data_IF_260295752216
#
_entry.id   IF_260295752216
#
_cell.length_a   1.000
_cell.length_b   1.000
_cell.length_c   1.000
_cell.angle_alpha   90.00
_cell.angle_beta   90.00
_cell.angle_gamma   90.00
#
_symmetry.space_group_name_H-M   'P 1'
#
loop_
_entity.id
_entity.type
_entity.pdbx_description
1 polymer ?
#
# COMPACT_ATOMS: atom_id res chain seq x y z
N UNK A 1 -9.35 -35.99 -0.55
CA UNK A 1 -8.96 -34.71 -0.54
C UNK A 1 -10.28 -34.01 -0.91
N UNK A 2 -9.91 -32.75 0.11
CA UNK A 2 -11.26 -31.36 0.30
C UNK A 2 -10.74 -31.17 -0.94
N UNK A 3 -11.78 -30.84 -1.75
CA UNK A 3 -11.59 -29.69 -3.44
C UNK A 3 -11.57 -28.69 -2.52
N UNK A 4 -10.19 -27.84 -3.22
CA UNK A 4 -9.92 -26.61 -2.96
C UNK A 4 -10.75 -25.64 -4.09
N UNK A 5 -11.75 -25.30 -3.69
CA UNK A 5 -12.97 -24.73 -4.64
C UNK A 5 -12.92 -22.76 -4.19
N UNK A 6 -12.59 -22.33 -4.77
CA UNK A 6 -12.64 -20.47 -4.77
C UNK A 6 -13.11 -20.51 -3.54
N UNK A 7 -14.87 -20.63 -3.36
CA UNK A 7 -15.55 -20.82 -2.52
C UNK A 7 -15.07 -20.72 -1.43
N UNK A 8 -14.81 -21.98 -0.69
CA UNK A 8 -13.84 -22.49 0.59
C UNK A 8 -13.17 -21.54 0.63
N UNK A 9 -11.88 -21.41 -0.59
CA UNK A 9 -11.49 -20.48 0.23
C UNK A 9 -11.59 -18.94 0.51
N UNK A 10 -12.60 -18.46 0.03
CA UNK A 10 -13.57 -17.52 0.43
C UNK A 10 -13.49 -17.42 1.84
N UNK A 11 -14.24 -18.50 2.21
CA UNK A 11 -15.08 -19.03 3.13
C UNK A 11 -13.83 -18.48 4.50
N UNK A 12 -12.59 -19.52 4.39
CA UNK A 12 -12.00 -19.58 5.33
C UNK A 12 -11.52 -17.67 5.16
N UNK A 13 -11.25 -17.43 4.39
CA UNK A 13 -10.53 -15.97 4.39
C UNK A 13 -11.69 -15.02 5.07
N UNK A 14 -12.92 -14.97 4.80
CA UNK A 14 -13.79 -14.55 5.75
C UNK A 14 -14.18 -14.85 7.25
N UNK A 15 -14.08 -16.39 7.60
CA UNK A 15 -13.84 -17.05 8.69
C UNK A 15 -12.39 -16.12 9.34
N UNK A 16 -11.60 -16.08 9.04
CA UNK A 16 -10.08 -16.04 9.61
C UNK A 16 -10.00 -14.03 9.66
N UNK A 17 -10.37 -13.09 8.83
CA UNK A 17 -9.89 -11.82 9.08
C UNK A 17 -11.74 -11.17 9.06
N UNK A 18 -12.90 -12.12 9.20
CA UNK A 18 -13.85 -11.46 9.35
C UNK A 18 -13.97 -9.89 8.80
N UNK A 19 -14.51 -8.58 9.70
CA UNK A 19 -14.82 -7.61 8.73
C UNK A 19 -13.02 -6.58 8.42
N UNK A 20 -11.98 -7.29 8.73
CA UNK A 20 -10.59 -6.83 7.91
C UNK A 20 -10.91 -7.62 6.63
N UNK A 21 -11.54 -8.50 6.51
CA UNK A 21 -11.24 -8.36 4.63
C UNK A 21 -11.62 -7.64 3.87
N UNK A 22 -12.80 -7.18 4.05
CA UNK A 22 -13.64 -6.07 3.17
C UNK A 22 -12.91 -5.10 2.87
N UNK A 23 -11.99 -4.59 4.28
CA UNK A 23 -11.41 -3.32 4.35
C UNK A 23 -9.77 -3.65 3.41
N UNK A 24 -8.92 -4.65 3.51
CA UNK A 24 -8.55 -4.63 2.84
C UNK A 24 -8.60 -4.64 1.72
N UNK A 25 -9.57 -5.70 0.46
CA UNK A 25 -9.98 -5.59 -0.28
C UNK A 25 -10.39 -3.97 -1.00
N UNK A 26 -11.04 -3.43 -0.24
CA UNK A 26 -11.15 -1.99 -0.22
C UNK A 26 -10.26 -0.90 -0.59
N UNK A 27 -9.23 -0.91 0.58
CA UNK A 27 -8.36 -0.55 0.36
C UNK A 27 -7.16 -0.73 -0.86
N UNK A 28 -6.98 -2.19 -1.00
CA UNK A 28 -6.42 -2.21 -2.58
C UNK A 28 -6.37 -2.15 -3.03
N UNK A 29 -7.89 -1.75 -4.00
CA UNK A 29 -8.89 -1.90 -4.73
C UNK A 29 -8.93 0.30 -4.70
N UNK A 30 -8.85 1.16 -4.13
CA UNK A 30 -8.74 2.21 -3.73
C UNK A 30 -7.38 2.20 -4.39
N UNK A 31 -6.03 1.87 -3.05
CA UNK A 31 -4.51 1.82 -4.11
C UNK A 31 -4.23 1.78 -5.32
N UNK A 32 -5.18 0.61 -6.16
CA UNK A 32 -4.91 0.23 -7.42
C UNK A 32 -5.04 1.61 -8.50
N UNK A 33 -6.47 1.64 -7.64
CA UNK A 33 -7.36 2.95 -8.17
C UNK A 33 -6.60 4.54 -8.55
N UNK A 34 -6.26 4.76 -7.73
CA UNK A 34 -5.52 5.85 -6.92
C UNK A 34 -3.97 5.87 -8.02
N UNK A 35 -3.71 4.73 -8.16
CA UNK A 35 -1.84 4.41 -8.70
C UNK A 35 -2.29 4.97 -10.05
N UNK A 36 -3.51 4.10 -10.89
CA UNK A 36 -3.82 3.68 -12.01
C UNK A 36 -4.21 5.22 -12.84
N UNK A 37 -4.73 6.24 -11.87
CA UNK A 37 -5.54 7.42 -11.94
C UNK A 37 -3.99 8.44 -12.50
N UNK A 38 -3.18 8.42 -11.42
CA UNK A 38 -1.83 9.26 -11.63
C UNK A 38 -0.76 8.78 -12.64
N UNK A 39 -0.94 7.64 -12.81
CA UNK A 39 -0.08 6.82 -13.67
C UNK A 39 -0.51 7.58 -15.30
N UNK A 40 -2.36 7.10 -15.40
CA UNK A 40 -2.93 7.51 -16.43
C UNK A 40 -2.54 9.42 -17.14
N UNK A 41 -2.43 10.34 -15.87
CA UNK A 41 -1.96 11.35 -15.65
C UNK A 41 -1.06 11.73 -15.92
N UNK A 42 0.15 11.34 -15.23
CA UNK A 42 1.37 12.19 -15.56
C UNK A 42 2.57 11.29 -15.99
N UNK A 43 1.92 9.84 -16.92
CA UNK A 43 3.04 8.89 -17.05
C UNK A 43 3.60 8.43 -16.26
N UNK A 44 4.44 7.43 -16.15
CA UNK A 44 5.63 6.79 -15.28
C UNK A 44 6.87 7.83 -15.17
N UNK A 45 6.78 8.31 -13.85
CA UNK A 45 8.02 9.02 -13.48
C UNK A 45 9.24 7.74 -13.05
N UNK A 46 10.04 7.65 -13.56
CA UNK A 46 11.01 6.75 -12.71
C UNK A 46 11.63 7.46 -11.33
N UNK A 47 12.10 8.79 -11.27
CA UNK A 47 12.45 9.53 -10.14
C UNK A 47 11.31 9.13 -9.23
N UNK A 48 10.23 8.99 -9.36
CA UNK A 48 9.48 9.02 -8.35
C UNK A 48 8.80 8.48 -8.04
N UNK A 49 9.02 6.74 -8.86
CA UNK A 49 9.03 5.39 -8.70
C UNK A 49 9.62 5.04 -7.65
N UNK A 50 11.50 5.12 -7.91
CA UNK A 50 12.51 4.95 -6.69
C UNK A 50 12.14 4.87 -6.04
N UNK A 51 12.05 6.87 -5.22
CA UNK A 51 11.49 7.06 -4.16
C UNK A 51 10.43 6.49 -3.31
N UNK A 52 9.37 5.96 -3.95
CA UNK A 52 8.29 5.10 -4.07
C UNK A 52 8.40 3.85 -3.64
N UNK A 53 9.75 3.08 -3.72
CA UNK A 53 10.07 2.24 -3.71
C UNK A 53 10.90 1.72 -2.61
N UNK A 54 11.82 2.85 -2.06
CA UNK A 54 12.09 3.07 -1.14
C UNK A 54 11.08 3.51 0.11
N UNK A 55 10.70 4.48 0.03
CA UNK A 55 9.09 4.64 1.12
C UNK A 55 8.79 3.44 1.09
N UNK A 56 7.79 2.59 0.41
CA UNK A 56 7.06 1.61 0.04
C UNK A 56 7.61 -0.02 1.08
N UNK A 57 9.12 0.21 1.04
CA UNK A 57 9.35 -1.13 2.47
C UNK A 57 8.81 -0.20 3.66
N UNK A 58 8.72 0.10 4.03
CA UNK A 58 8.09 0.75 5.47
C UNK A 58 6.09 0.00 5.17
N UNK A 59 5.82 -0.23 4.34
CA UNK A 59 4.56 -0.66 3.73
C UNK A 59 4.81 -2.13 3.98
N UNK A 60 5.93 -2.76 3.54
CA UNK A 60 6.07 -4.12 3.59
C UNK A 60 6.20 -4.62 5.53
N UNK A 61 7.06 -3.68 6.04
CA UNK A 61 7.23 -3.61 7.57
C UNK A 61 5.79 -3.55 8.22
N UNK A 62 4.72 -2.87 8.15
CA UNK A 62 3.53 -2.38 7.87
C UNK A 62 3.20 -3.63 7.84
N UNK A 63 2.61 -4.22 6.72
CA UNK A 63 2.19 -5.49 6.26
C UNK A 63 2.47 -6.71 7.39
N UNK A 64 3.10 -6.52 7.75
CA UNK A 64 3.95 -7.64 8.60
C UNK A 64 3.12 -7.24 10.37
N UNK A 65 3.48 -6.37 10.50
CA UNK A 65 2.86 -5.77 11.65
C UNK A 65 1.71 -5.70 11.96
N UNK A 66 0.80 -5.28 10.92
CA UNK A 66 -0.84 -5.54 10.82
C UNK A 66 -1.09 -7.43 10.57
N UNK A 67 -0.38 -8.20 10.21
CA UNK A 67 -0.48 -9.27 10.30
C UNK A 67 -0.76 -10.31 11.41
N UNK A 68 0.80 -9.40 12.51
CA UNK A 68 0.52 -9.81 13.76
C UNK A 68 -0.47 -9.48 14.26
N UNK A 69 -0.59 -8.26 14.36
CA UNK A 69 -1.67 -7.43 14.80
C UNK A 69 -3.35 -8.00 14.66
N UNK A 70 -3.69 -8.80 13.74
CA UNK A 70 -5.29 -9.45 13.18
C UNK A 70 -5.32 -10.81 14.05
N UNK A 71 -3.81 -11.58 13.52
CA UNK A 71 -4.00 -13.21 13.50
C UNK A 71 -3.91 -13.56 14.81
N UNK A 72 -3.69 -12.99 15.86
CA UNK A 72 -3.08 -13.19 17.27
C UNK A 72 -2.04 -14.26 16.91
N UNK A 73 -1.12 -14.18 16.35
CA UNK A 73 -0.27 -14.80 16.07
C UNK A 73 1.18 -14.63 16.93
N UNK A 74 1.63 -15.55 17.61
CA UNK A 74 3.06 -14.84 18.57
C UNK A 74 4.51 -14.75 17.54
N UNK A 75 5.17 -13.95 17.10
CA UNK A 75 6.28 -13.99 16.27
C UNK A 75 7.16 -15.29 16.69
N UNK A 76 7.44 -15.79 17.80
CA UNK A 76 7.31 -17.10 18.54
C UNK A 76 7.29 -18.19 17.67
N UNK A 77 5.93 -18.60 17.23
CA UNK A 77 5.58 -19.81 16.97
C UNK A 77 6.18 -20.03 15.12
N UNK A 78 7.51 -18.71 14.77
CA UNK A 78 7.49 -19.15 12.90
C UNK A 78 9.25 -20.07 13.11
N UNK A 79 8.82 -20.93 13.14
CA UNK A 79 9.68 -22.16 13.46
C UNK A 79 9.98 -22.73 11.83
N UNK A 80 9.49 -22.84 10.76
CA UNK A 80 9.26 -23.32 9.39
C UNK A 80 9.74 -22.75 8.35
N UNK A 81 10.53 -23.50 7.46
CA UNK A 81 10.64 -22.76 6.34
C UNK A 81 9.44 -22.32 5.55
N UNK A 82 8.46 -22.64 5.36
CA UNK A 82 7.22 -22.14 4.89
C UNK A 82 7.14 -20.96 5.44
N UNK A 83 6.97 -20.80 6.95
CA UNK A 83 6.38 -19.66 7.59
C UNK A 83 7.61 -18.35 6.96
N UNK A 84 8.74 -18.64 6.76
CA UNK A 84 9.77 -17.74 6.19
C UNK A 84 9.42 -17.39 4.71
N UNK A 85 8.76 -17.98 4.05
CA UNK A 85 8.30 -17.65 2.79
C UNK A 85 7.25 -17.34 2.90
N UNK A 86 6.29 -16.96 3.70
CA UNK A 86 4.87 -16.72 3.78
C UNK A 86 5.22 -15.46 4.55
N UNK A 87 6.06 -15.06 4.99
CA UNK A 87 6.59 -13.76 5.91
C UNK A 87 7.07 -12.87 4.99
N UNK A 88 8.37 -13.59 3.82
CA UNK A 88 8.60 -12.51 2.69
C UNK A 88 7.53 -12.70 1.67
N UNK A 89 6.81 -13.64 1.40
CA UNK A 89 5.46 -13.21 0.26
C UNK A 89 4.82 -12.04 1.14
N UNK A 90 4.59 -11.60 2.03
CA UNK A 90 3.77 -10.70 3.32
C UNK A 90 4.22 -9.67 3.21
N UNK A 91 5.37 -9.46 3.18
CA UNK A 91 6.39 -8.08 3.18
C UNK A 91 6.84 -7.80 1.78
N UNK A 92 6.89 -8.26 0.58
CA UNK A 92 7.17 -8.08 -0.68
C UNK A 92 5.44 -7.69 -1.16
N UNK A 93 4.32 -8.39 -0.81
CA UNK A 93 3.19 -7.72 -1.20
C UNK A 93 3.01 -6.43 -0.50
N UNK A 94 3.11 -6.44 0.44
CA UNK A 94 3.27 -5.51 1.29
C UNK A 94 4.07 -4.10 0.78
N UNK A 95 5.11 -4.21 0.29
CA UNK A 95 6.54 -3.51 -0.12
C UNK A 95 5.74 -2.89 -1.68
N UNK A 96 5.51 -3.83 -2.35
CA UNK A 96 4.76 -3.63 -3.60
C UNK A 96 3.49 -2.51 -3.71
N UNK A 97 2.39 -2.48 -2.73
CA UNK A 97 1.20 -2.24 -2.42
C UNK A 97 1.58 -0.81 -1.72
N UNK A 98 2.42 -0.66 -1.08
CA UNK A 98 3.38 0.16 -0.20
C UNK A 98 3.66 1.35 -1.23
N UNK A 99 4.46 0.83 -2.40
CA UNK A 99 4.90 1.28 -3.38
C UNK A 99 3.90 1.77 -3.95
N UNK A 100 3.19 1.26 -4.49
CA UNK A 100 1.74 1.81 -5.38
C UNK A 100 1.29 2.98 -4.35
N UNK A 101 0.93 3.07 -2.86
CA UNK A 101 0.22 4.13 -2.52
C UNK A 101 1.09 5.40 -2.39
N UNK A 102 2.37 5.21 -1.91
CA UNK A 102 3.41 6.15 -1.63
C UNK A 102 3.75 6.65 -3.19
N UNK A 103 3.51 6.32 -4.40
CA UNK A 103 3.80 6.71 -5.41
C UNK A 103 2.35 7.86 -5.79
N UNK A 104 1.26 6.93 -5.71
CA UNK A 104 -0.17 7.65 -5.66
C UNK A 104 0.15 8.78 -5.04
N UNK A 105 0.21 9.24 -3.92
CA UNK A 105 0.65 9.94 -3.22
C UNK A 105 1.31 11.10 -3.48
N UNK A 106 2.43 10.84 -4.17
CA UNK A 106 3.64 12.16 -4.21
C UNK A 106 2.56 12.44 -5.55
N UNK A 107 2.52 11.74 -6.29
CA UNK A 107 1.46 12.25 -7.55
C UNK A 107 0.23 13.45 -7.39
N UNK A 108 -0.25 12.90 -6.63
CA UNK A 108 -1.58 13.96 -5.78
C UNK A 108 -0.71 14.96 -5.19
N UNK A 109 -0.23 14.74 -4.38
CA UNK A 109 0.90 16.14 -3.63
C UNK A 109 1.15 17.23 -4.78
N UNK A 110 2.11 16.55 -5.62
CA UNK A 110 1.94 16.96 -6.94
C UNK A 110 1.74 18.23 -7.46
N UNK A 111 0.76 17.29 -7.71
CA UNK A 111 -0.98 18.10 -8.20
C UNK A 111 -1.10 19.21 -7.21
N UNK A 112 -1.00 19.10 -6.04
CA UNK A 112 -1.58 20.29 -5.18
C UNK A 112 -0.62 21.57 -5.17
N UNK A 113 0.67 21.20 -5.17
CA UNK A 113 1.75 22.01 -5.42
C UNK A 113 1.29 23.07 -6.63
N UNK A 114 1.44 22.14 -7.62
CA UNK A 114 1.03 22.97 -9.42
C UNK A 114 -0.28 24.11 -8.88
N UNK A 115 -1.40 23.83 -8.09
CA UNK A 115 -2.70 24.15 -8.44
C UNK A 115 -2.61 25.44 -6.84
N UNK A 116 -1.34 25.37 -5.89
CA UNK A 116 -1.06 26.86 -5.40
C UNK A 116 -1.08 27.69 -6.07
N UNK A 117 -1.63 29.01 -6.53
CA UNK A 117 -1.33 30.20 -7.10
C UNK A 117 -0.01 30.75 -6.44
N UNK A 118 0.95 31.46 -6.93
CA UNK A 118 2.16 31.80 -5.95
C UNK A 118 1.02 32.95 -5.32
N UNK A 119 1.36 33.10 -3.95
CA UNK A 119 1.17 34.04 -3.04
C UNK A 119 1.95 35.33 -3.93
N UNK A 120 1.08 36.24 -4.69
CA UNK A 120 1.51 37.54 -5.43
C UNK A 120 2.41 38.15 -4.16
N UNK A 121 3.92 38.19 -4.46
CA UNK A 121 4.73 39.29 -3.82
C UNK A 121 3.75 40.70 -3.74
N UNK A 122 3.37 41.08 -2.59
CA UNK A 122 2.52 42.02 -2.27
C UNK A 122 3.70 43.59 -2.43
N UNK A 123 3.74 44.05 -3.56
CA UNK A 123 4.66 45.37 -4.13
C UNK A 123 4.76 45.88 -2.88
N UNK A 124 6.31 46.02 -2.80
CA UNK A 124 6.67 46.78 -1.48
C UNK A 124 6.69 48.17 -2.24
N UNK A 125 5.69 48.87 -1.90
CA UNK A 125 5.70 50.47 -2.66
C UNK A 125 6.65 51.07 -1.95
N UNK A 126 7.62 51.47 -2.99
CA UNK A 126 8.98 52.05 -2.64
C UNK A 126 8.33 53.35 -1.55
N UNK A 127 8.66 53.62 -0.92
CA UNK A 127 8.90 55.01 0.22
C UNK A 127 10.34 55.65 -0.12
#
# INVERSE_FOLDING_TARGET
MSEITPGVLWAVFWEMLGLWLPVLIAAAVLVTVLFVLVLRRDGLRFRRLVGSQVAGLAGGLAALVFMWAVTNSSPRDVGGPVDVLLLLGIYLLGWGGGTMLFYALAGLAARRRARQPAARPVPRQAA
#
